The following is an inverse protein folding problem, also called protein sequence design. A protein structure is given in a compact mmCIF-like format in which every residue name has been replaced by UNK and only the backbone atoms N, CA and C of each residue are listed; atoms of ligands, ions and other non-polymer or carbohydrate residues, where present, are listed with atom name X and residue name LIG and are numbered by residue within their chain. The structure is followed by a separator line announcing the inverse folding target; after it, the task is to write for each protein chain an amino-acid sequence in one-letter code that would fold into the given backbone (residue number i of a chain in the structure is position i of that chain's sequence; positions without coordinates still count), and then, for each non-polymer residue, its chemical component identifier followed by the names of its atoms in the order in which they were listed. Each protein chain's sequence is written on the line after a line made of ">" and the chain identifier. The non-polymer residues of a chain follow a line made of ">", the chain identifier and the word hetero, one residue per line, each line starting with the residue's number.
data_IF_438795876783
#
_entry.id   IF_438795876783
#
_cell.length_a   1.000
_cell.length_b   1.000
_cell.length_c   1.000
_cell.angle_alpha   90.00
_cell.angle_beta   90.00
_cell.angle_gamma   90.00
#
_symmetry.space_group_name_H-M   'P 1'
#
loop_
_entity.id
_entity.type
_entity.pdbx_description
1 polymer ?
#
# COMPACT_ATOMS: atom_id res chain seq x y z
N UNK A 1 -18.98 3.31 -20.60
CA UNK A 1 -18.81 5.16 -20.53
C UNK A 1 -19.21 5.77 -19.36
N UNK A 2 -18.38 5.95 -18.81
CA UNK A 2 -18.56 6.67 -17.31
C UNK A 2 -18.59 8.38 -17.25
N UNK A 3 -18.48 8.73 -17.98
CA UNK A 3 -18.85 9.96 -18.83
C UNK A 3 -20.11 10.17 -19.34
N UNK A 4 -20.99 9.28 -19.55
CA UNK A 4 -22.48 9.84 -19.94
C UNK A 4 -23.37 9.50 -18.49
N UNK A 5 -22.67 9.16 -17.77
CA UNK A 5 -23.64 9.07 -16.33
C UNK A 5 -23.44 10.37 -15.48
N UNK A 6 -21.96 10.89 -15.95
CA UNK A 6 -22.41 12.24 -15.16
C UNK A 6 -22.96 13.39 -15.50
N UNK A 7 -23.14 13.03 -17.10
CA UNK A 7 -24.16 13.98 -18.05
C UNK A 7 -25.45 14.10 -17.56
N UNK A 8 -26.30 13.17 -17.44
CA UNK A 8 -27.28 13.00 -17.11
C UNK A 8 -28.41 13.50 -15.79
N UNK A 9 -27.84 13.66 -15.17
CA UNK A 9 -28.19 15.14 -13.35
C UNK A 9 -27.88 16.28 -13.73
N UNK A 10 -28.67 17.26 -14.43
CA UNK A 10 -28.26 18.82 -14.38
C UNK A 10 -28.70 19.48 -13.18
N UNK A 11 -28.56 18.76 -12.41
CA UNK A 11 -28.86 18.93 -10.80
C UNK A 11 -27.55 18.69 -9.91
N UNK A 12 -26.68 20.10 -9.73
CA UNK A 12 -25.67 19.95 -8.45
C UNK A 12 -26.17 19.52 -7.18
N UNK A 13 -25.82 18.10 -7.40
CA UNK A 13 -25.80 17.33 -5.85
C UNK A 13 -25.00 18.12 -4.88
N UNK A 14 -25.38 18.87 -4.05
CA UNK A 14 -25.28 19.34 -2.68
C UNK A 14 -24.40 18.20 -2.20
N UNK A 15 -23.24 17.23 -2.70
CA UNK A 15 -22.76 16.46 -1.78
C UNK A 15 -21.74 17.42 -0.43
N UNK A 16 -22.10 17.33 0.53
CA UNK A 16 -21.80 17.65 1.87
C UNK A 16 -20.88 16.24 2.50
N UNK A 17 -20.18 16.41 1.98
CA UNK A 17 -19.24 14.11 2.47
C UNK A 17 -19.11 14.95 4.06
N UNK A 18 -19.72 13.90 5.07
CA UNK A 18 -19.32 14.07 6.65
C UNK A 18 -17.70 12.98 6.79
N UNK A 19 -17.07 12.85 8.34
CA UNK A 19 -16.62 11.91 8.06
C UNK A 19 -16.98 10.41 8.07
N UNK A 20 -18.01 10.17 8.23
CA UNK A 20 -18.64 9.36 7.85
C UNK A 20 -19.52 8.49 6.72
N UNK A 21 -18.98 9.96 5.55
CA UNK A 21 -19.38 8.89 4.43
C UNK A 21 -18.06 8.51 3.50
N UNK A 22 -18.88 7.62 2.81
CA UNK A 22 -17.72 6.43 2.20
C UNK A 22 -17.15 7.37 1.00
N UNK A 23 -15.93 7.22 1.06
CA UNK A 23 -14.65 7.41 0.30
C UNK A 23 -14.57 7.07 -0.80
N UNK A 24 -14.05 5.23 -0.50
CA UNK A 24 -14.27 4.61 -1.58
C UNK A 24 -14.80 2.98 -1.44
N UNK A 25 -15.25 2.58 -2.50
CA UNK A 25 -15.40 0.72 -2.59
C UNK A 25 -14.53 0.09 -3.12
N UNK A 26 -13.93 -1.04 -2.34
CA UNK A 26 -12.90 -1.86 -3.21
C UNK A 26 -13.40 -3.21 -3.29
N UNK A 27 -13.38 -3.76 -4.04
CA UNK A 27 -13.82 -5.03 -4.40
C UNK A 27 -12.59 -6.05 -3.96
N UNK A 28 -12.81 -6.97 -3.67
CA UNK A 28 -12.28 -8.48 -3.19
C UNK A 28 -12.37 -9.51 -3.76
N UNK A 29 -11.51 -10.47 -4.22
CA UNK A 29 -11.79 -11.64 -4.49
C UNK A 29 -12.95 -12.71 -3.39
N UNK A 30 -13.57 -13.00 -3.04
CA UNK A 30 -14.38 -13.27 -1.63
C UNK A 30 -14.41 -14.95 -1.64
N UNK A 31 -13.99 -15.46 -0.62
CA UNK A 31 -13.59 -16.87 -0.36
C UNK A 31 -15.22 -17.58 -1.25
N UNK A 32 -16.58 -17.14 -0.88
CA UNK A 32 -17.42 -17.31 -1.77
C UNK A 32 -17.88 -17.75 -3.17
N UNK A 33 -16.75 -17.24 -3.64
CA UNK A 33 -16.88 -16.75 -5.17
C UNK A 33 -17.42 -15.71 -5.74
N UNK A 34 -18.18 -15.03 -4.78
CA UNK A 34 -18.87 -13.69 -4.94
C UNK A 34 -17.48 -12.76 -4.72
N UNK A 35 -17.65 -11.19 -5.84
CA UNK A 35 -16.56 -9.87 -5.08
C UNK A 35 -17.02 -9.49 -3.41
N UNK A 36 -16.55 -9.42 -2.84
CA UNK A 36 -16.62 -8.15 -1.72
C UNK A 36 -16.63 -6.63 -1.55
N UNK A 37 -17.72 -6.04 -1.79
CA UNK A 37 -17.16 -4.57 -1.71
C UNK A 37 -16.63 -4.33 -0.12
N UNK A 38 -15.24 -3.71 -0.33
CA UNK A 38 -14.98 -3.09 0.93
C UNK A 38 -15.41 -1.78 0.99
N UNK A 39 -15.97 -1.28 2.16
CA UNK A 39 -16.66 0.25 2.30
C UNK A 39 -15.32 1.17 3.01
N UNK A 40 -14.29 1.58 2.42
CA UNK A 40 -13.68 3.14 2.74
C UNK A 40 -13.96 4.51 3.05
N UNK A 41 -14.16 4.41 4.34
CA UNK A 41 -14.28 6.04 5.20
C UNK A 41 -13.10 6.82 4.90
N UNK A 42 -13.52 8.18 4.46
CA UNK A 42 -12.37 9.23 4.87
C UNK A 42 -11.72 9.46 6.11
N UNK A 43 -11.87 9.15 6.95
CA UNK A 43 -10.78 9.11 8.23
C UNK A 43 -10.02 7.89 8.55
N UNK A 44 -10.57 6.77 7.66
CA UNK A 44 -9.73 5.63 7.93
C UNK A 44 -8.71 5.79 6.71
N UNK A 45 -9.24 5.92 5.71
CA UNK A 45 -8.50 6.23 4.33
C UNK A 45 -7.40 7.13 5.13
N UNK A 46 -7.66 8.41 5.54
CA UNK A 46 -6.72 9.85 5.81
C UNK A 46 -5.73 9.29 6.51
N UNK A 47 -5.91 8.30 7.66
CA UNK A 47 -5.33 8.30 8.60
C UNK A 47 -4.18 6.88 7.92
N UNK A 48 -4.71 5.92 7.53
CA UNK A 48 -3.63 5.06 7.15
C UNK A 48 -2.47 5.55 6.04
N UNK A 49 -3.10 6.96 4.63
CA UNK A 49 -2.23 7.04 4.11
C UNK A 49 -1.33 7.90 4.96
N UNK A 50 -1.61 9.14 5.68
CA UNK A 50 -0.89 9.93 6.56
C UNK A 50 0.06 9.24 7.17
N UNK A 51 0.15 7.78 7.82
CA UNK A 51 0.68 7.18 8.47
C UNK A 51 1.60 6.18 7.70
N UNK A 52 1.43 6.18 6.30
CA UNK A 52 2.07 5.06 5.39
C UNK A 52 2.76 6.35 5.19
N UNK A 53 2.62 7.10 4.55
CA UNK A 53 3.98 8.30 4.15
C UNK A 53 4.58 8.86 4.86
N UNK A 54 4.35 8.88 6.48
CA UNK A 54 5.54 8.88 7.18
C UNK A 54 6.09 7.97 7.62
N UNK A 55 5.46 6.96 7.34
CA UNK A 55 6.71 5.25 7.09
C UNK A 55 7.16 5.80 6.11
N UNK A 56 7.21 5.76 5.39
CA UNK A 56 7.67 5.50 3.32
C UNK A 56 8.74 7.17 4.00
N UNK A 57 8.71 7.61 4.32
CA UNK A 57 9.70 9.71 4.57
C UNK A 57 9.41 10.32 3.15
N UNK A 58 7.54 10.13 2.36
CA UNK A 58 7.68 10.74 1.88
C UNK A 58 8.13 12.43 1.91
N UNK A 59 8.51 13.06 0.66
CA UNK A 59 8.89 14.35 0.68
C UNK A 59 8.49 14.91 -0.39
N UNK A 60 8.46 16.73 -0.05
CA UNK A 60 8.11 17.12 -1.89
C UNK A 60 9.06 16.78 -3.05
N UNK A 61 10.29 16.06 -2.65
CA UNK A 61 11.21 15.30 -3.97
C UNK A 61 10.71 13.86 -4.31
N UNK A 62 9.74 13.35 -3.54
CA UNK A 62 9.41 12.31 -3.77
C UNK A 62 8.81 12.22 -4.91
N UNK A 63 9.41 11.31 -6.03
CA UNK A 63 8.52 10.62 -7.50
C UNK A 63 7.81 9.52 -7.30
N UNK A 64 6.59 9.06 -6.94
CA UNK A 64 6.11 7.82 -6.57
C UNK A 64 5.55 7.28 -8.31
N UNK A 65 6.50 6.38 -8.53
CA UNK A 65 5.88 5.59 -9.98
C UNK A 65 5.03 4.38 -9.69
N UNK A 66 3.43 5.38 -9.90
CA UNK A 66 2.01 4.32 -9.98
C UNK A 66 2.38 3.06 -10.47
N UNK A 67 2.70 2.13 -10.04
CA UNK A 67 2.48 0.69 -10.24
C UNK A 67 1.18 -0.07 -10.62
N UNK A 68 0.66 0.22 -9.29
CA UNK A 68 -0.46 -0.85 -8.67
C UNK A 68 -1.64 -0.09 -9.42
N UNK A 69 -2.27 -1.12 -9.76
CA UNK A 69 -3.51 -0.91 -10.22
C UNK A 69 -4.58 -0.10 -9.46
N UNK A 70 -5.35 0.44 -10.16
CA UNK A 70 -6.34 1.34 -9.20
C UNK A 70 -7.84 0.74 -8.50
N UNK A 71 -7.62 -0.57 -8.36
CA UNK A 71 -8.51 -1.45 -7.92
C UNK A 71 -7.82 -1.95 -6.80
N UNK A 72 -6.96 -1.60 -6.24
CA UNK A 72 -6.26 -1.92 -5.22
C UNK A 72 -5.76 -0.82 -4.27
N UNK A 73 -5.91 -0.93 -2.86
CA UNK A 73 -6.27 0.27 -1.72
C UNK A 73 -4.38 1.20 -1.68
N UNK A 74 -3.73 0.00 -2.53
CA UNK A 74 -2.01 0.69 -2.34
C UNK A 74 -1.91 1.99 -2.94
N UNK A 75 -2.74 1.43 -4.26
CA UNK A 75 -3.04 2.96 -5.81
C UNK A 75 -3.33 4.20 -4.53
N UNK A 76 -3.92 4.35 -3.75
CA UNK A 76 -4.28 5.26 -2.91
C UNK A 76 -3.76 5.86 -2.11
N UNK A 77 -2.71 4.90 -1.32
CA UNK A 77 -1.70 5.38 -0.56
C UNK A 77 -0.51 5.63 -1.37
N UNK A 78 -0.40 5.76 -2.31
CA UNK A 78 0.67 5.50 -3.59
C UNK A 78 0.39 7.26 -3.75
N UNK A 79 -0.77 7.75 -4.81
CA UNK A 79 -1.67 8.81 -5.12
C UNK A 79 -1.60 9.91 -3.53
N UNK A 80 -2.26 9.87 -2.93
CA UNK A 80 -2.39 10.85 -1.34
C UNK A 80 -1.61 11.07 -1.04
N UNK A 81 -0.58 9.96 -0.50
CA UNK A 81 0.39 9.82 0.36
C UNK A 81 1.06 11.33 -0.41
N UNK A 82 1.53 10.83 -1.49
CA UNK A 82 2.77 11.65 -2.73
C UNK A 82 2.43 12.85 -2.29
N UNK A 83 0.53 13.23 -2.38
CA UNK A 83 0.34 14.69 -2.83
C UNK A 83 0.13 15.28 -1.35
N UNK A 84 -0.26 14.42 -0.37
CA UNK A 84 -0.66 15.22 0.95
C UNK A 84 0.97 15.29 1.52
N UNK A 85 2.05 14.94 0.75
CA UNK A 85 3.78 15.73 0.70
C UNK A 85 4.20 16.56 0.26
N UNK A 86 3.18 17.25 -0.85
CA UNK A 86 3.69 17.88 -2.00
C UNK A 86 4.62 17.41 -2.99
N UNK A 87 4.48 15.48 -2.99
CA UNK A 87 5.38 14.73 -4.16
C UNK A 87 4.47 14.59 -5.40
N UNK A 88 5.53 13.89 -6.51
CA UNK A 88 4.74 13.94 -7.68
C UNK A 88 4.51 12.42 -7.73
N UNK A 89 3.24 12.62 -8.65
CA UNK A 89 3.06 10.88 -8.99
C UNK A 89 3.31 10.78 -10.20
N UNK A 90 3.73 9.79 -10.87
CA UNK A 90 4.11 9.38 -12.15
C UNK A 90 3.69 8.29 -12.57
N UNK A 91 2.77 8.65 -13.64
CA UNK A 91 1.57 7.69 -14.08
C UNK A 91 2.15 7.10 -15.62
N UNK A 92 2.55 5.72 -15.47
CA UNK A 92 3.22 5.13 -16.85
C UNK A 92 1.59 4.86 -17.31
N UNK A 93 1.92 4.45 -18.66
CA UNK A 93 0.88 3.61 -19.50
C UNK A 93 1.22 1.92 -19.06
N UNK A 94 0.08 1.39 -19.36
CA UNK A 94 -0.18 -0.23 -19.03
C UNK A 94 0.78 -0.70 -19.54
N UNK A 95 1.14 -0.47 -21.04
CA UNK A 95 2.76 -0.63 -22.00
C UNK A 95 4.20 -0.64 -20.86
N UNK A 96 4.18 0.78 -20.94
CA UNK A 96 5.30 1.08 -20.22
C UNK A 96 5.87 0.20 -18.54
N UNK A 97 4.44 0.21 -18.24
CA UNK A 97 4.18 -0.55 -16.71
C UNK A 97 4.49 -2.21 -16.82
N UNK A 98 3.99 -2.85 -17.70
CA UNK A 98 3.78 -3.98 -17.92
C UNK A 98 5.40 -4.37 -18.65
N UNK A 99 5.46 -4.06 -20.07
CA UNK A 99 6.41 -4.14 -20.72
C UNK A 99 7.83 -3.44 -20.60
N UNK A 100 8.35 -2.34 -20.16
CA UNK A 100 9.47 -1.92 -19.66
C UNK A 100 9.77 -0.97 -18.70
N UNK A 101 9.21 -2.00 -17.40
CA UNK A 101 9.11 -1.50 -16.33
C UNK A 101 10.62 -0.41 -15.60
N UNK A 102 11.64 -0.91 -16.29
CA UNK A 102 13.20 -0.68 -15.91
C UNK A 102 13.19 0.95 -16.77
N UNK A 103 12.81 1.11 -18.00
CA UNK A 103 12.66 2.12 -18.82
C UNK A 103 11.88 3.53 -18.47
N UNK A 104 10.65 2.86 -18.04
CA UNK A 104 9.60 3.91 -17.45
C UNK A 104 10.13 4.04 -16.18
N UNK A 105 10.70 3.43 -15.01
CA UNK A 105 10.94 4.20 -13.69
C UNK A 105 12.20 4.86 -13.85
N UNK A 106 12.86 5.10 -15.06
CA UNK A 106 14.05 5.87 -15.40
C UNK A 106 12.88 7.35 -16.38
N UNK A 107 12.85 7.05 -17.12
CA UNK A 107 11.91 8.08 -18.11
C UNK A 107 11.47 8.86 -17.16
N UNK A 108 10.32 8.76 -16.35
CA UNK A 108 9.55 8.99 -14.89
C UNK A 108 10.80 10.10 -14.03
N UNK A 109 12.00 9.63 -13.91
CA UNK A 109 13.12 9.70 -12.43
C UNK A 109 12.33 9.21 -11.25
N UNK A 110 11.95 7.87 -11.35
CA UNK A 110 11.24 8.20 -10.00
C UNK A 110 12.18 7.79 -8.59
N UNK A 111 11.93 7.97 -7.82
CA UNK A 111 12.32 7.81 -6.73
C UNK A 111 12.06 6.75 -5.33
N UNK A 112 10.89 6.77 -6.15
CA UNK A 112 9.74 5.45 -5.15
C UNK A 112 8.62 4.69 -5.71
N UNK A 113 9.06 3.75 -5.25
CA UNK A 113 7.76 2.80 -5.99
C UNK A 113 7.13 1.68 -5.06
N UNK A 114 6.13 1.07 -5.36
CA UNK A 114 6.06 -0.05 -4.40
C UNK A 114 5.24 -0.80 -5.36
N UNK A 115 6.13 -2.44 -4.93
CA UNK A 115 5.97 -3.31 -6.17
C UNK A 115 5.75 -4.29 -5.47
N UNK A 116 5.89 -5.93 -5.69
CA UNK A 116 5.39 -6.96 -5.43
C UNK A 116 6.78 -7.64 -5.23
N UNK A 117 7.03 -8.65 -4.64
CA UNK A 117 8.09 -9.54 -4.81
C UNK A 117 8.78 -10.00 -5.84
N UNK A 118 7.91 -10.57 -6.37
CA UNK A 118 8.26 -11.19 -8.30
C UNK A 118 8.09 -9.74 -9.03
N UNK A 119 7.59 -8.90 -8.97
CA UNK A 119 7.67 -7.84 -9.89
C UNK A 119 9.38 -6.79 -9.79
N UNK A 120 9.62 -6.92 -8.45
CA UNK A 120 11.04 -6.12 -8.53
C UNK A 120 12.36 -7.29 -8.37
N UNK A 121 11.92 -8.48 -8.63
CA UNK A 121 12.89 -9.52 -8.87
C UNK A 121 13.17 -9.49 -10.31
N UNK A 122 12.30 -8.90 -11.51
CA UNK A 122 12.82 -8.64 -12.84
C UNK A 122 13.63 -7.50 -13.01
N UNK A 123 13.96 -6.68 -11.66
CA UNK A 123 14.48 -5.46 -11.75
C UNK A 123 16.34 -5.24 -11.16
N UNK A 124 17.21 -4.43 -11.78
CA UNK A 124 18.06 -4.88 -10.89
C UNK A 124 18.67 -3.18 -10.99
N UNK A 125 19.20 -2.26 -9.85
CA UNK A 125 19.64 -1.43 -9.15
C UNK A 125 20.21 -0.69 -10.73
N UNK A 126 21.45 -1.23 -11.01
CA UNK A 126 22.24 -0.61 -12.37
C UNK A 126 20.78 0.02 -13.16
N UNK A 127 19.90 -0.12 -12.93
CA UNK A 127 18.69 0.13 -14.26
C UNK A 127 17.78 1.12 -14.02
N UNK A 128 18.06 1.24 -12.87
CA UNK A 128 16.91 2.40 -12.00
C UNK A 128 17.86 3.51 -11.45
N UNK A 129 18.38 4.15 -11.48
CA UNK A 129 19.91 4.49 -10.73
C UNK A 129 19.10 6.12 -10.03
N UNK A 130 17.92 6.52 -10.33
CA UNK A 130 16.80 7.25 -9.39
C UNK A 130 16.02 6.82 -8.37
N UNK A 131 15.98 5.27 -8.10
CA UNK A 131 15.25 4.95 -6.80
C UNK A 131 15.90 5.15 -5.62
N UNK A 132 15.31 5.63 -4.76
CA UNK A 132 15.70 6.10 -3.04
C UNK A 132 15.25 4.82 -1.76
N UNK A 133 13.82 4.89 -2.20
CA UNK A 133 13.11 3.71 -1.49
C UNK A 133 12.51 2.73 -2.10
N UNK A 134 12.10 1.75 -2.11
CA UNK A 134 11.29 0.90 -2.27
C UNK A 134 10.60 -0.09 -1.46
N UNK A 135 8.87 0.09 -1.61
CA UNK A 135 8.14 -0.87 -0.38
C UNK A 135 7.57 -1.95 -1.71
N UNK A 136 7.43 -3.41 -0.93
CA UNK A 136 7.76 -4.37 -1.08
C UNK A 136 6.14 -4.93 -0.48
N UNK A 137 5.77 -5.60 -0.74
CA UNK A 137 4.16 -6.39 -0.16
C UNK A 137 3.07 -7.59 -1.38
N UNK A 138 2.40 -7.99 -0.55
CA UNK A 138 1.34 -8.50 -1.24
C UNK A 138 1.86 -10.20 -1.17
N UNK A 139 3.10 -10.59 -1.23
CA UNK A 139 3.73 -11.42 -1.59
C UNK A 139 4.59 -11.71 -0.11
N UNK A 140 5.24 -12.95 0.21
CA UNK A 140 6.07 -13.32 0.56
C UNK A 140 7.77 -12.51 -0.16
N UNK A 141 8.46 -11.69 1.16
CA UNK A 141 9.50 -11.06 0.65
C UNK A 141 10.78 -12.35 0.01
N UNK A 142 11.18 -12.57 -1.24
CA UNK A 142 12.22 -13.33 -1.03
C UNK A 142 13.44 -12.67 -0.82
N UNK A 143 14.72 -13.81 0.04
CA UNK A 143 16.13 -12.99 0.45
C UNK A 143 16.67 -13.08 -0.73
N UNK A 144 16.77 -13.07 -2.05
CA UNK A 144 17.40 -12.58 -3.31
C UNK A 144 17.55 -11.03 -3.16
N UNK A 145 16.11 -10.45 -2.91
CA UNK A 145 15.45 -9.47 -3.26
C UNK A 145 16.45 -8.29 -2.20
N UNK A 146 16.08 -8.98 -0.82
CA UNK A 146 16.81 -8.43 0.15
C UNK A 146 18.07 -7.99 -0.20
N UNK A 147 19.44 -9.35 -0.55
CA UNK A 147 20.69 -9.01 -1.13
C UNK A 147 20.80 -8.01 -1.99
N UNK A 148 20.15 -8.20 -2.95
CA UNK A 148 19.95 -7.31 -4.06
C UNK A 148 19.58 -5.41 -4.00
N UNK A 149 19.11 -5.52 -3.07
CA UNK A 149 18.17 -3.97 -2.77
C UNK A 149 18.44 -3.15 -1.51
N UNK A 150 18.65 -4.32 -0.43
CA UNK A 150 19.01 -3.57 0.83
C UNK A 150 20.26 -2.48 1.03
N UNK A 151 20.95 -2.97 0.28
CA UNK A 151 22.11 -1.80 0.52
C UNK A 151 22.43 -0.51 -0.98
N UNK A 152 21.37 -0.78 -1.62
CA UNK A 152 21.09 0.50 -2.77
C UNK A 152 19.88 1.30 -2.10
N UNK A 153 18.82 1.10 -1.87
CA UNK A 153 17.50 1.77 -1.92
C UNK A 153 16.84 1.34 -0.17
N UNK A 154 16.50 2.26 0.69
CA UNK A 154 15.86 2.24 2.13
C UNK A 154 14.58 1.36 0.85
N UNK A 155 14.87 -0.33 1.31
CA UNK A 155 13.98 -1.23 1.04
C UNK A 155 13.08 -2.07 2.34
N UNK A 156 11.70 -1.81 2.15
CA UNK A 156 11.16 -2.05 3.13
C UNK A 156 9.49 -2.99 2.63
N UNK A 157 9.40 -3.79 3.82
CA UNK A 157 8.30 -4.85 3.72
C UNK A 157 7.33 -4.09 4.15
N UNK A 158 5.98 -4.62 3.65
CA UNK A 158 4.84 -3.61 4.42
C UNK A 158 3.58 -5.10 3.87
N UNK A 159 2.87 -4.71 5.04
CA UNK A 159 2.07 -6.15 5.25
C UNK A 159 0.43 -5.57 5.44
N UNK A 160 -0.62 -5.92 5.23
CA UNK A 160 -2.16 -5.19 5.39
C UNK A 160 -2.89 -5.48 4.26
N UNK A 161 -4.15 -4.72 4.30
CA UNK A 161 -5.40 -5.79 4.01
C UNK A 161 -6.14 -4.84 2.99
N UNK A 162 -6.81 -4.66 2.73
CA UNK A 162 -7.79 -3.68 1.58
C UNK A 162 -8.74 -3.40 2.69
N UNK A 163 -9.27 -3.92 3.74
CA UNK A 163 -10.20 -4.07 5.13
C UNK A 163 -9.20 -2.84 6.27
N UNK A 164 -7.96 -3.12 5.97
CA UNK A 164 -6.65 -2.09 6.73
C UNK A 164 -6.64 -0.75 6.09
N UNK A 165 -7.18 -0.53 4.34
CA UNK A 165 -7.24 0.29 3.85
C UNK A 165 -5.55 0.54 3.45
N UNK A 166 -5.12 -0.52 3.21
CA UNK A 166 -4.04 -0.67 2.46
C UNK A 166 -2.97 -1.53 3.20
N UNK A 167 -2.37 -0.91 4.70
CA UNK A 167 -1.34 -1.11 5.35
C UNK A 167 -1.75 -1.17 6.49
N UNK A 168 -1.29 -2.41 7.49
CA UNK A 168 -0.71 -2.01 8.98
C UNK A 168 0.71 -2.46 9.39
N UNK A 169 1.36 -3.17 9.25
CA UNK A 169 2.28 -3.26 9.56
C UNK A 169 3.63 -2.84 8.35
N UNK A 170 5.10 -2.64 8.58
CA UNK A 170 5.81 -1.94 7.97
C UNK A 170 7.34 -2.57 8.54
N UNK A 171 8.24 -2.84 7.92
CA UNK A 171 9.66 -3.14 8.10
C UNK A 171 10.48 -2.13 7.24
N UNK A 172 10.72 -0.70 8.05
CA UNK A 172 11.48 -0.02 7.22
C UNK A 172 12.97 -0.41 7.12
N UNK A 173 13.54 -0.15 6.01
CA UNK A 173 15.57 -0.03 6.33
C UNK A 173 15.77 -1.67 6.49
N UNK A 174 15.14 -2.32 5.54
CA UNK A 174 16.13 -3.82 5.79
C UNK A 174 17.84 -4.04 5.66
N UNK A 175 18.45 -4.40 5.96
CA UNK A 175 19.96 -4.73 5.84
C UNK A 175 20.24 -5.87 4.79
N UNK A 176 21.02 -6.24 4.30
CA UNK A 176 21.46 -7.31 3.63
C UNK A 176 21.30 -8.93 4.18
N UNK A 177 21.43 -8.39 5.77
CA UNK A 177 21.26 -9.98 6.63
C UNK A 177 19.84 -9.82 7.31
N UNK A 178 19.32 -8.63 7.02
CA UNK A 178 18.17 -9.03 7.72
C UNK A 178 16.77 -9.95 7.28
N UNK A 179 15.80 -10.50 8.02
CA UNK A 179 15.06 -11.99 7.78
C UNK A 179 14.20 -11.30 7.60
N UNK A 180 13.58 -11.54 5.76
CA UNK A 180 12.77 -10.99 4.84
C UNK A 180 11.35 -11.70 5.24
N UNK A 181 10.80 -12.58 6.61
CA UNK A 181 9.90 -13.17 6.62
C UNK A 181 9.32 -11.82 8.06
N UNK A 182 10.14 -11.27 8.38
CA UNK A 182 9.74 -9.81 9.72
C UNK A 182 9.12 -8.71 9.02
N UNK A 183 7.68 -9.09 9.12
CA UNK A 183 6.80 -7.62 8.89
C UNK A 183 6.94 -6.18 9.59
N UNK A 184 7.63 -6.66 10.26
CA UNK A 184 8.19 -4.78 11.46
C UNK A 184 7.01 -4.60 12.24
N UNK A 185 6.34 -3.44 12.67
CA UNK A 185 5.82 -2.98 13.48
C UNK A 185 4.83 -1.99 12.89
N UNK A 186 3.38 -2.28 13.59
CA UNK A 186 2.74 -0.97 13.65
C UNK A 186 2.74 0.45 13.40
N UNK A 187 2.51 0.77 11.90
CA UNK A 187 2.67 1.84 11.66
C UNK A 187 1.41 3.29 12.13
N UNK A 188 0.75 2.12 12.88
CA UNK A 188 -0.88 2.74 13.94
C UNK A 188 -0.73 2.42 15.24
N UNK A 189 -0.43 2.38 16.14
CA UNK A 189 -0.25 1.29 17.25
C UNK A 189 -1.62 1.00 17.54
N UNK A 190 -1.68 -0.70 17.12
CA UNK A 190 -2.85 -1.56 16.74
C UNK A 190 -2.81 -2.60 16.33
N UNK A 191 -1.72 -3.39 16.73
CA UNK A 191 -1.86 -4.28 16.11
C UNK A 191 -1.01 -5.87 17.39
N UNK A 192 -1.75 -7.04 17.25
CA UNK A 192 -1.67 -7.71 18.74
C UNK A 192 -2.22 -9.46 18.03
N UNK A 193 -1.48 -9.96 18.96
CA UNK A 193 -0.74 -11.49 18.17
C UNK A 193 -1.89 -12.36 19.53
N UNK A 194 -2.88 -13.02 18.93
CA UNK A 194 -4.05 -13.24 19.87
C UNK A 194 -4.25 -14.87 19.71
N UNK A 195 -4.57 -15.57 20.33
CA UNK A 195 -5.19 -17.21 20.45
C UNK A 195 -6.04 -17.41 19.49
N UNK A 196 -5.55 -18.30 18.36
CA UNK A 196 -6.51 -18.07 17.33
C UNK A 196 -8.53 -18.96 17.51
N UNK A 197 -7.98 -19.42 18.61
CA UNK A 197 -9.94 -19.79 19.23
C UNK A 197 -10.02 -18.38 20.16
N UNK A 198 -9.67 -17.34 20.46
CA UNK A 198 -10.21 -16.60 21.65
C UNK A 198 -9.16 -14.98 20.92
N UNK A 199 -9.95 -14.23 20.36
CA UNK A 199 -9.94 -12.50 19.74
C UNK A 199 -9.45 -12.07 21.37
N UNK A 200 -9.78 -12.39 22.89
CA UNK A 200 -9.62 -11.29 23.87
C UNK A 200 -7.83 -12.25 24.73
N UNK A 201 -7.25 -13.70 23.95
CA UNK A 201 -6.49 -13.62 24.92
C UNK A 201 -5.14 -13.62 24.10
N UNK A 202 -4.48 -12.91 24.61
CA UNK A 202 -3.06 -12.51 24.06
C UNK A 202 -2.15 -13.63 24.33
N UNK A 203 -1.59 -14.11 23.80
CA UNK A 203 -0.40 -15.16 23.45
C UNK A 203 1.44 -13.95 23.65
N UNK A 204 1.99 -15.31 24.43
CA UNK A 204 3.42 -14.93 24.64
C UNK A 204 4.15 -14.38 23.55
N UNK A 205 4.96 -13.82 23.85
CA UNK A 205 5.61 -13.29 22.78
C UNK A 205 6.53 -14.47 22.58
N UNK A 206 6.70 -14.69 21.13
CA UNK A 206 7.52 -15.92 20.66
C UNK A 206 6.75 -16.99 20.73
N UNK A 207 5.49 -16.95 20.92
CA UNK A 207 4.32 -17.65 20.54
C UNK A 207 3.46 -17.56 18.80
N UNK A 208 3.02 -18.51 18.22
CA UNK A 208 1.93 -18.28 17.02
C UNK A 208 0.68 -18.18 18.13
N UNK A 209 0.24 -17.29 16.66
CA UNK A 209 -1.19 -16.64 16.74
C UNK A 209 -1.69 -15.98 16.27
N UNK A 210 -2.77 -15.67 16.39
CA UNK A 210 -4.06 -14.69 15.09
C UNK A 210 -3.10 -13.04 14.97
N UNK A 211 -2.96 -12.46 13.74
CA UNK A 211 -2.61 -11.29 13.96
C UNK A 211 -4.24 -10.50 14.15
N UNK A 212 -4.83 -9.75 15.26
CA UNK A 212 -5.60 -8.88 14.77
C UNK A 212 -5.35 -7.33 15.09
N UNK A 213 -5.96 -6.31 14.42
CA UNK A 213 -5.60 -4.84 14.39
C UNK A 213 -6.87 -4.28 14.26
N UNK A 214 -6.77 -3.22 15.08
CA UNK A 214 -7.44 -2.27 15.75
C UNK A 214 -7.49 -0.74 15.36
N UNK A 215 -8.27 0.50 15.40
CA UNK A 215 -7.77 1.56 14.88
C UNK A 215 -8.32 2.19 14.11
N UNK A 216 -8.05 3.52 13.89
CA UNK A 216 -8.68 4.16 13.42
C UNK A 216 -8.73 4.10 11.46
N UNK A 217 -8.13 3.44 11.17
CA UNK A 217 -7.74 2.25 9.52
C UNK A 217 -8.21 1.63 8.82
N UNK A 218 -9.67 0.45 10.03
CA UNK A 218 -10.27 -0.09 9.31
C UNK A 218 -11.10 0.40 8.62
N UNK A 219 -11.59 -0.08 7.57
CA UNK A 219 -12.93 -0.37 6.88
C UNK A 219 -13.74 -0.27 7.74
N UNK A 220 -15.18 0.44 7.25
CA UNK A 220 -16.22 -0.12 7.79
C UNK A 220 -17.09 -1.15 8.00
N UNK A 221 -16.61 -1.59 6.99
CA UNK A 221 -17.35 -3.29 6.38
C UNK A 221 -17.22 -3.79 5.29
N UNK A 222 -17.94 -4.64 4.97
CA UNK A 222 -18.28 -5.13 3.42
C UNK A 222 -20.02 -4.50 3.11
N UNK A 223 -20.08 -4.29 1.93
CA UNK A 223 -21.46 -3.69 0.86
C UNK A 223 -21.92 -5.01 1.22
#
# INVERSE_FOLDING_TARGET
>A
DVLALVQQTGTSLEISPTQGSAAFLMWTSGSTGAPKGVVLEHPALSSSITAYATASQFTPRTRTFQFTSFTFTVSLCDLFGTMSRGGCVCLPSEAQRLNDLAGALRDFRATFCWLTSTSLASLHPSQVPDLRSITVGGESLAEEIVARWASRCRLTVSYGTTETCGWCLLNPGLSPTSDARILGKPTIPAAWITHPDDPNRLVPIGAVGELLVEGPFLARGYL
#
